data_IF_863364978062
#
_entry.id   IF_863364978062
#
_cell.length_a   1.000
_cell.length_b   1.000
_cell.length_c   1.000
_cell.angle_alpha   90.00
_cell.angle_beta   90.00
_cell.angle_gamma   90.00
#
_symmetry.space_group_name_H-M   'P 1'
#
loop_
_entity.id
_entity.type
_entity.pdbx_description
1 polymer ?
#
# COMPACT_ATOMS: atom_id res chain seq x y z
N UNK A 1 -30.08 -8.86 -40.77
CA UNK A 1 -30.93 -8.20 -40.05
C UNK A 1 -30.28 -8.65 -38.50
N UNK A 2 -29.92 -7.45 -37.74
CA UNK A 2 -29.35 -7.90 -36.23
C UNK A 2 -29.61 -6.37 -35.52
N UNK A 3 -30.58 -6.95 -34.68
CA UNK A 3 -31.24 -6.54 -33.76
C UNK A 3 -30.40 -5.48 -32.53
N UNK A 4 -30.30 -4.28 -32.56
CA UNK A 4 -29.77 -3.67 -31.83
C UNK A 4 -30.30 -3.21 -30.37
N UNK A 5 -29.79 -3.72 -29.44
CA UNK A 5 -30.29 -3.90 -27.76
C UNK A 5 -29.65 -2.65 -27.49
N UNK A 6 -30.46 -1.67 -27.37
CA UNK A 6 -30.26 -0.56 -26.67
C UNK A 6 -30.53 -0.15 -24.82
N UNK A 7 -29.57 -0.69 -24.25
CA UNK A 7 -30.21 -0.59 -22.72
C UNK A 7 -29.72 0.76 -22.00
N UNK A 8 -31.01 1.32 -22.08
CA UNK A 8 -31.30 2.36 -21.32
C UNK A 8 -30.50 2.28 -20.49
N UNK A 9 -29.90 2.54 -19.10
CA UNK A 9 -29.55 2.86 -17.87
C UNK A 9 -29.85 4.21 -17.90
N UNK A 10 -30.73 5.40 -16.71
CA UNK A 10 -30.81 6.30 -16.04
C UNK A 10 -29.67 7.01 -16.14
N UNK A 11 -29.34 8.15 -15.78
CA UNK A 11 -28.22 9.18 -15.97
C UNK A 11 -27.69 9.74 -14.32
N UNK A 12 -27.06 8.75 -14.39
CA UNK A 12 -25.95 9.12 -12.85
C UNK A 12 -24.54 8.91 -13.72
N UNK A 13 -24.34 10.06 -13.69
CA UNK A 13 -22.87 10.05 -14.35
C UNK A 13 -21.70 9.31 -13.45
N UNK A 14 -21.28 8.04 -13.34
CA UNK A 14 -20.17 7.58 -12.42
C UNK A 14 -18.80 8.47 -12.39
N UNK A 15 -18.19 8.97 -11.50
CA UNK A 15 -17.23 9.64 -11.40
C UNK A 15 -16.14 9.00 -12.07
N UNK A 16 -15.52 9.43 -13.39
CA UNK A 16 -14.41 8.72 -14.26
C UNK A 16 -13.46 8.79 -13.05
N UNK A 17 -13.13 7.77 -12.32
CA UNK A 17 -11.74 6.92 -11.95
C UNK A 17 -11.03 6.64 -12.92
N UNK A 18 -10.14 7.69 -13.21
CA UNK A 18 -8.89 7.22 -14.31
C UNK A 18 -7.74 6.81 -13.22
N UNK A 19 -7.73 5.06 -13.39
CA UNK A 19 -6.48 4.39 -12.45
C UNK A 19 -5.67 4.70 -13.42
N UNK A 20 -4.45 5.85 -13.46
CA UNK A 20 -2.79 5.45 -14.18
C UNK A 20 -1.70 4.95 -13.03
N UNK A 21 -0.93 3.67 -13.72
CA UNK A 21 0.32 3.43 -12.39
C UNK A 21 1.44 3.88 -13.33
N UNK A 22 1.57 5.11 -13.43
CA UNK A 22 2.85 5.64 -13.63
C UNK A 22 3.96 5.80 -12.90
N UNK A 23 4.66 4.72 -13.14
CA UNK A 23 6.07 4.96 -12.61
C UNK A 23 6.77 6.61 -12.68
N UNK A 24 6.58 7.16 -12.18
CA UNK A 24 7.60 8.37 -12.28
C UNK A 24 8.63 7.90 -12.14
N UNK A 25 9.78 7.97 -13.36
CA UNK A 25 10.95 7.80 -13.08
C UNK A 25 11.71 8.71 -12.40
N UNK A 26 11.24 9.74 -12.21
CA UNK A 26 12.52 10.87 -12.12
C UNK A 26 12.38 11.63 -10.39
N UNK A 27 13.24 11.66 -9.59
CA UNK A 27 13.28 12.00 -8.27
C UNK A 27 11.91 12.86 -7.82
N UNK A 28 11.73 13.79 -8.54
CA UNK A 28 10.72 14.89 -8.53
C UNK A 28 9.34 14.58 -8.18
N UNK A 29 9.08 12.50 -8.52
CA UNK A 29 7.74 12.16 -8.38
C UNK A 29 6.65 12.51 -7.62
N UNK A 30 7.30 13.70 -5.88
CA UNK A 30 7.23 14.34 -5.21
C UNK A 30 6.39 15.37 -5.17
N UNK A 31 6.61 16.21 -6.38
CA UNK A 31 6.89 17.81 -6.36
C UNK A 31 4.74 18.13 -6.91
N UNK A 32 4.37 18.60 -5.85
CA UNK A 32 2.88 18.70 -5.94
C UNK A 32 2.43 19.33 -7.01
N UNK A 33 3.19 20.59 -7.95
CA UNK A 33 2.98 21.37 -9.15
C UNK A 33 2.88 19.97 -10.19
N UNK A 34 3.59 19.04 -10.51
CA UNK A 34 3.59 18.04 -11.29
C UNK A 34 2.51 17.16 -11.18
N UNK A 35 1.90 16.63 -9.78
CA UNK A 35 0.74 16.09 -9.58
C UNK A 35 -0.46 16.87 -10.02
N UNK A 36 -0.61 18.37 -9.55
CA UNK A 36 -2.24 18.87 -9.93
C UNK A 36 -1.88 19.14 -11.51
N UNK A 37 -0.89 19.32 -12.50
CA UNK A 37 -0.93 19.46 -13.31
C UNK A 37 -1.23 18.40 -14.29
N UNK A 38 -0.84 17.39 -13.82
CA UNK A 38 -1.64 15.70 -14.13
C UNK A 38 -2.80 15.75 -14.35
N UNK A 39 -2.96 16.19 -12.82
CA UNK A 39 -4.64 16.12 -13.00
C UNK A 39 -5.81 16.76 -13.56
N UNK A 40 -5.36 18.12 -13.28
CA UNK A 40 -6.01 19.00 -14.55
C UNK A 40 -6.04 18.48 -15.83
N UNK A 41 -5.02 18.29 -16.47
CA UNK A 41 -4.88 18.00 -17.81
C UNK A 41 -6.01 16.49 -18.16
N UNK A 42 -6.14 15.99 -17.22
CA UNK A 42 -6.96 14.60 -17.24
C UNK A 42 -8.79 15.38 -17.17
N UNK A 43 -8.97 16.41 -16.29
CA UNK A 43 -10.31 16.99 -16.03
C UNK A 43 -10.50 15.91 -14.47
N UNK A 44 -9.83 15.80 -13.88
CA UNK A 44 -9.90 15.27 -12.34
C UNK A 44 -10.37 16.06 -11.42
N UNK A 45 -11.12 16.30 -10.62
CA UNK A 45 -11.44 17.30 -9.31
C UNK A 45 -10.29 16.75 -8.16
N UNK A 46 -9.87 15.27 -8.03
CA UNK A 46 -9.14 15.22 -7.04
C UNK A 46 -8.04 14.05 -7.58
N UNK A 47 -7.13 13.79 -7.23
CA UNK A 47 -5.90 13.04 -7.25
C UNK A 47 -5.55 12.35 -5.64
N UNK A 48 -5.86 11.03 -6.01
CA UNK A 48 -4.77 10.25 -4.66
C UNK A 48 -3.80 9.96 -5.65
N UNK A 49 -2.50 10.42 -4.47
CA UNK A 49 -1.07 10.00 -4.78
C UNK A 49 -0.22 8.88 -3.79
N UNK A 50 -0.11 7.63 -4.45
CA UNK A 50 0.36 6.73 -3.21
C UNK A 50 1.74 6.30 -3.35
N UNK A 51 2.73 6.89 -2.18
CA UNK A 51 3.90 6.72 -2.75
C UNK A 51 4.43 5.41 -1.33
N UNK A 52 4.90 4.53 -1.78
CA UNK A 52 5.46 3.03 -1.34
C UNK A 52 6.94 3.51 -0.96
N UNK A 53 7.51 3.89 0.58
CA UNK A 53 8.69 3.92 0.85
C UNK A 53 9.37 3.01 1.01
N UNK A 54 8.85 2.07 1.25
CA UNK A 54 9.80 0.65 1.53
C UNK A 54 8.85 -0.66 1.46
N UNK A 55 9.29 -1.59 1.29
CA UNK A 55 8.59 -3.02 1.26
C UNK A 55 9.70 -3.64 1.28
N UNK A 56 9.93 -4.55 2.81
CA UNK A 56 10.91 -5.40 2.62
C UNK A 56 10.71 -6.31 4.06
N UNK A 57 11.10 -7.25 4.68
CA UNK A 57 11.03 -9.02 5.46
C UNK A 57 12.39 -8.06 7.04
N UNK A 58 11.42 -7.58 8.36
CA UNK A 58 11.70 -7.31 8.79
C UNK A 58 11.81 -8.52 10.10
N UNK A 59 12.99 -8.46 11.08
CA UNK A 59 12.99 -9.89 11.99
C UNK A 59 12.82 -8.67 13.25
N UNK A 60 11.61 -9.06 14.34
CA UNK A 60 12.13 -9.06 15.68
C UNK A 60 11.78 -9.96 16.37
N UNK A 61 12.77 -9.71 17.45
CA UNK A 61 13.14 -10.28 18.88
C UNK A 61 12.32 -10.17 20.11
N UNK A 62 11.72 -11.00 20.50
CA UNK A 62 10.52 -10.72 21.82
C UNK A 62 12.02 -12.04 22.78
N UNK A 63 11.76 -11.39 23.52
CA UNK A 63 12.31 -11.85 25.20
C UNK A 63 11.01 -12.29 25.79
N UNK A 64 10.85 -13.39 25.82
CA UNK A 64 9.87 -13.81 26.73
C UNK A 64 10.51 -14.54 28.04
N UNK A 65 11.39 -14.91 28.34
CA UNK A 65 12.53 -15.42 29.78
C UNK A 65 13.45 -14.38 29.27
N UNK A 66 14.20 -13.99 30.31
CA UNK A 66 15.13 -13.08 30.84
C UNK A 66 16.33 -14.32 30.40
N UNK A 67 17.28 -14.55 29.61
CA UNK A 67 18.67 -15.35 29.53
C UNK A 67 17.98 -16.39 29.00
N UNK A 68 17.06 -16.96 28.90
CA UNK A 68 16.09 -18.85 28.72
C UNK A 68 15.52 -18.92 27.09
N UNK A 69 14.90 -17.78 26.69
CA UNK A 69 13.61 -18.16 26.12
C UNK A 69 13.33 -17.32 24.82
N UNK A 70 13.88 -16.67 24.04
CA UNK A 70 13.87 -15.93 22.99
C UNK A 70 12.50 -16.46 22.15
N UNK A 71 11.55 -15.51 21.24
CA UNK A 71 11.06 -15.63 20.33
C UNK A 71 11.64 -14.64 18.87
N UNK A 72 12.08 -15.22 18.10
CA UNK A 72 12.15 -14.31 16.75
C UNK A 72 10.81 -14.52 15.66
N UNK A 73 10.68 -13.43 15.07
CA UNK A 73 9.17 -13.17 14.45
C UNK A 73 10.17 -12.75 13.13
N UNK A 74 9.57 -13.04 11.60
CA UNK A 74 9.99 -12.60 10.84
C UNK A 74 8.58 -11.48 9.84
N UNK A 75 8.44 -10.87 9.90
CA UNK A 75 6.91 -9.83 9.57
C UNK A 75 7.78 -9.26 7.60
N UNK A 76 6.79 -9.64 6.77
CA UNK A 76 6.37 -8.52 5.74
C UNK A 76 6.33 -7.25 6.05
N UNK A 77 6.73 -5.94 5.73
CA UNK A 77 6.25 -4.71 6.36
C UNK A 77 6.42 -3.80 4.74
N UNK A 78 4.86 -2.92 4.77
CA UNK A 78 4.94 -2.23 3.77
C UNK A 78 4.51 -0.88 4.37
N UNK A 79 5.70 0.27 4.37
CA UNK A 79 5.20 1.55 4.47
C UNK A 79 5.48 3.00 3.50
N UNK A 80 4.34 3.52 3.65
CA UNK A 80 3.85 4.60 2.81
C UNK A 80 3.26 5.11 2.89
N UNK A 81 2.50 6.30 2.14
CA UNK A 81 2.35 7.66 2.54
C UNK A 81 1.07 7.69 1.24
N UNK A 82 -0.57 8.74 1.55
CA UNK A 82 -1.43 8.59 0.78
C UNK A 82 -1.48 9.77 0.92
N UNK A 83 -1.49 10.67 -0.03
CA UNK A 83 -1.88 12.04 -0.20
C UNK A 83 -3.24 12.49 -1.15
N UNK A 84 -4.49 12.81 -0.86
CA UNK A 84 -4.81 13.53 -1.49
C UNK A 84 -4.77 14.78 -1.97
N UNK A 85 -4.95 15.18 -2.83
CA UNK A 85 -5.23 16.68 -3.32
C UNK A 85 -6.56 16.50 -4.25
N UNK A 86 -6.84 18.30 -3.95
CA UNK A 86 -7.70 18.93 -4.41
C UNK A 86 -7.51 19.82 -5.74
N UNK A 87 -7.39 19.83 -6.93
CA UNK A 87 -6.88 20.21 -7.71
C UNK A 87 -7.50 21.48 -8.37
N UNK A 88 -8.79 21.96 -7.76
CA UNK A 88 -9.34 23.34 -7.93
C UNK A 88 -8.59 24.22 -7.18
N UNK A 89 -8.18 23.77 -6.05
CA UNK A 89 -7.61 24.35 -5.07
C UNK A 89 -6.17 24.27 -4.87
N UNK A 90 -5.55 23.14 -5.67
CA UNK A 90 -4.19 23.03 -6.00
C UNK A 90 -3.60 22.68 -4.42
N UNK A 91 -3.68 22.38 -3.45
CA UNK A 91 -3.76 21.74 -2.09
C UNK A 91 -3.72 20.34 -1.35
N UNK A 92 -2.84 19.74 -1.00
CA UNK A 92 -2.99 18.27 -0.60
C UNK A 92 -4.13 18.96 0.58
N UNK A 93 -5.37 17.88 0.87
CA UNK A 93 -6.36 18.32 1.31
C UNK A 93 -5.77 16.82 2.70
N UNK A 94 -5.65 15.95 1.98
CA UNK A 94 -5.27 14.82 3.54
C UNK A 94 -3.60 14.48 3.16
N UNK A 95 -3.15 14.00 4.28
CA UNK A 95 -1.63 13.21 3.67
C UNK A 95 -1.98 11.77 5.03
N UNK A 96 -2.56 11.07 5.17
CA UNK A 96 -1.71 10.01 5.99
C UNK A 96 -0.87 8.92 5.50
N UNK A 97 -0.31 8.13 7.01
CA UNK A 97 0.91 7.23 6.72
C UNK A 97 -0.04 5.85 6.50
N UNK A 98 0.51 4.87 5.52
CA UNK A 98 0.50 3.61 5.40
C UNK A 98 1.80 2.70 6.19
N UNK A 99 0.82 1.79 6.91
CA UNK A 99 2.10 0.91 7.32
C UNK A 99 1.23 -0.54 7.81
N UNK A 100 1.64 -1.48 6.57
CA UNK A 100 1.19 -2.83 7.00
C UNK A 100 2.01 -3.49 7.25
N UNK A 101 1.81 -4.58 7.68
CA UNK A 101 2.65 -5.82 8.53
C UNK A 101 1.92 -7.36 8.50
N UNK A 102 2.63 -8.39 7.60
CA UNK A 102 2.17 -9.44 7.86
C UNK A 102 3.12 -10.31 8.17
N UNK A 103 2.60 -11.19 8.86
CA UNK A 103 3.31 -12.30 9.84
C UNK A 103 3.66 -13.50 8.96
N UNK A 104 4.96 -13.96 8.85
CA UNK A 104 5.64 -15.06 8.06
C UNK A 104 5.70 -16.08 9.05
N UNK A 105 7.17 -16.17 9.66
CA UNK A 105 7.70 -17.28 10.02
C UNK A 105 8.02 -16.32 11.70
N UNK A 106 7.93 -17.83 12.45
CA UNK A 106 7.35 -17.70 14.22
C UNK A 106 8.23 -18.73 14.00
N UNK A 107 9.50 -18.96 15.35
CA UNK A 107 10.72 -19.65 15.72
C UNK A 107 10.80 -19.09 17.55
N UNK A 108 10.70 -20.53 18.24
CA UNK A 108 10.89 -20.11 19.55
C UNK A 108 12.55 -20.64 19.17
N UNK A 109 13.49 -20.27 20.48
CA UNK A 109 15.12 -20.52 20.64
C UNK A 109 14.99 -20.52 22.49
N UNK A 110 15.93 -21.76 22.50
CA UNK A 110 16.39 -21.69 24.16
C UNK A 110 17.65 -21.13 24.67
N UNK A 111 18.64 -21.17 23.20
CA UNK A 111 19.78 -20.40 23.56
C UNK A 111 19.48 -18.74 23.21
N UNK A 112 20.55 -18.13 23.21
CA UNK A 112 20.61 -17.08 22.73
C UNK A 112 21.39 -16.97 21.75
N UNK A 113 21.62 -17.87 20.23
CA UNK A 113 22.18 -18.27 18.86
C UNK A 113 21.96 -18.51 17.54
N UNK A 114 22.20 -17.66 16.93
CA UNK A 114 22.27 -17.32 15.42
C UNK A 114 20.64 -16.23 14.79
N UNK A 115 20.60 -15.22 14.73
CA UNK A 115 19.99 -14.04 14.09
C UNK A 115 19.38 -14.32 12.46
N UNK A 116 20.94 -15.50 11.93
CA UNK A 116 20.47 -15.86 10.35
C UNK A 116 20.73 -17.53 10.63
N UNK A 117 20.02 -18.20 11.55
CA UNK A 117 19.04 -19.43 11.81
C UNK A 117 17.65 -19.73 10.25
N UNK A 118 18.74 -20.94 9.64
CA UNK A 118 18.09 -20.97 7.82
C UNK A 118 16.40 -20.87 8.22
N UNK A 119 15.51 -21.59 9.81
CA UNK A 119 14.58 -21.68 10.04
C UNK A 119 13.68 -20.12 10.18
N UNK A 120 14.43 -18.97 10.06
CA UNK A 120 13.83 -17.52 9.87
C UNK A 120 13.73 -17.70 8.43
N UNK A 121 14.48 -18.31 7.87
CA UNK A 121 14.91 -17.68 6.37
C UNK A 121 13.39 -17.72 5.54
N UNK A 122 12.81 -16.89 5.09
CA UNK A 122 12.02 -17.29 3.98
C UNK A 122 11.75 -18.30 3.07
N UNK A 123 11.99 -19.34 2.13
CA UNK A 123 12.35 -19.63 0.87
C UNK A 123 11.18 -18.76 -0.19
N UNK A 124 12.31 -18.59 -1.77
CA UNK A 124 11.84 -17.37 -2.34
C UNK A 124 10.39 -17.34 -2.81
N UNK A 125 10.08 -18.90 -3.11
CA UNK A 125 8.52 -18.68 -3.75
C UNK A 125 8.00 -18.60 -2.47
N UNK A 126 8.34 -18.85 -1.50
CA UNK A 126 6.91 -18.01 -0.18
C UNK A 126 7.07 -16.59 -0.11
N UNK A 127 8.30 -16.48 -0.37
CA UNK A 127 8.53 -14.73 -0.26
C UNK A 127 7.29 -14.01 -1.32
N UNK A 128 7.45 -14.49 -2.49
CA UNK A 128 6.38 -13.85 -3.53
C UNK A 128 5.03 -13.59 -2.95
N UNK A 129 4.72 -15.15 -2.31
CA UNK A 129 3.15 -15.16 -1.78
C UNK A 129 3.22 -14.31 -0.75
N UNK A 130 3.79 -14.29 -0.06
CA UNK A 130 3.99 -13.11 1.11
C UNK A 130 3.33 -11.51 0.53
N UNK A 131 4.58 -11.30 -0.53
CA UNK A 131 4.31 -9.80 -0.63
C UNK A 131 3.06 -9.28 -0.91
N UNK A 132 2.96 -10.22 -2.38
CA UNK A 132 1.72 -10.52 -3.08
C UNK A 132 -0.03 -10.31 -1.78
N UNK A 133 0.30 -10.98 -0.46
CA UNK A 133 -0.40 -11.18 0.26
C UNK A 133 -0.76 -9.25 1.06
N UNK A 134 0.55 -8.96 1.12
CA UNK A 134 0.96 -8.15 2.37
C UNK A 134 0.58 -6.52 0.99
N UNK A 135 0.40 -6.44 0.07
CA UNK A 135 0.05 -5.87 -1.16
C UNK A 135 -1.54 -5.78 -1.23
N UNK A 136 -2.39 -6.71 -1.47
CA UNK A 136 -3.38 -6.91 -1.08
C UNK A 136 -3.69 -6.12 0.16
N UNK A 137 -3.50 -6.43 1.06
CA UNK A 137 -3.74 -5.83 2.71
C UNK A 137 -3.32 -4.86 2.54
N UNK A 138 -2.52 -3.95 1.54
CA UNK A 138 -2.03 -2.75 1.90
C UNK A 138 -3.19 -1.79 0.56
N UNK A 139 -3.93 -2.67 -0.26
CA UNK A 139 -4.70 -2.26 -1.50
C UNK A 139 -5.92 -2.51 -0.62
N UNK A 140 -6.62 -3.20 0.33
CA UNK A 140 -7.45 -3.05 1.39
C UNK A 140 -7.64 -1.65 2.65
N UNK A 141 -6.45 -1.55 3.16
CA UNK A 141 -6.57 -0.81 3.91
C UNK A 141 -6.63 0.87 3.08
N UNK A 142 -5.60 1.16 2.04
CA UNK A 142 -6.05 2.48 1.17
C UNK A 142 -6.96 2.71 0.83
N UNK A 143 -7.99 1.50 0.37
CA UNK A 143 -9.81 1.78 -0.09
C UNK A 143 -10.44 1.87 0.93
N UNK A 144 -10.21 1.40 2.22
CA UNK A 144 -11.10 1.74 3.36
C UNK A 144 -10.68 3.57 4.09
N UNK A 145 -9.54 3.68 3.99
CA UNK A 145 -8.86 5.12 4.08
C UNK A 145 -9.64 6.03 3.26
N UNK A 146 -9.38 5.95 1.66
CA UNK A 146 -10.40 6.99 0.63
C UNK A 146 -11.81 6.82 1.01
N UNK A 147 -12.66 5.93 1.39
CA UNK A 147 -13.81 5.28 1.89
C UNK A 147 -14.11 6.72 2.71
N UNK A 148 -13.12 6.01 3.54
CA UNK A 148 -13.18 7.48 5.16
C UNK A 148 -13.85 8.67 5.28
N UNK A 149 -12.87 8.99 4.19
CA UNK A 149 -12.20 10.67 3.68
C UNK A 149 -13.19 10.69 2.58
N UNK A 150 -14.59 10.60 1.71
CA UNK A 150 -14.91 10.45 1.27
C UNK A 150 -16.41 10.60 1.59
N UNK A 151 -16.92 9.96 2.53
CA UNK A 151 -17.84 9.93 3.69
C UNK A 151 -17.88 11.05 4.40
N UNK A 152 -16.98 12.34 4.40
CA UNK A 152 -17.26 13.60 5.05
C UNK A 152 -17.21 14.56 4.25
#
# INVERSE_FOLDING_TARGET
MIQKIEYGVSQVAAPITIVSREAFEDGNAGEPERIVSFGRARQARFIVNIIIDRIDLTRKKATIFPILVYRYRTYAVLTGRLRIFDLERGIAVSAEKISCEIKASDQWQISEDDPDNPALMIPADQKIGLFDALEQLAADEIVDKIKSLAKK
#
